data_IF_841990015824
#
_entry.id   IF_841990015824
#
_cell.length_a   1.000
_cell.length_b   1.000
_cell.length_c   1.000
_cell.angle_alpha   90.00
_cell.angle_beta   90.00
_cell.angle_gamma   90.00
#
_symmetry.space_group_name_H-M   'P 1'
#
loop_
_entity.id
_entity.type
_entity.pdbx_description
1 polymer ?
#
# COMPACT_ATOMS: atom_id res chain seq x y z
N UNK A 1 -12.28 2.08 8.08
CA UNK A 1 -12.25 3.32 6.77
C UNK A 1 -12.17 2.54 5.57
N UNK A 2 -13.09 1.43 4.90
CA UNK A 2 -12.64 1.12 3.43
C UNK A 2 -13.61 1.78 2.31
N UNK A 3 -13.17 1.52 1.69
CA UNK A 3 -13.89 1.98 0.16
C UNK A 3 -13.71 1.01 -0.90
N UNK A 4 -14.99 0.81 -1.48
CA UNK A 4 -15.24 -0.04 -2.82
C UNK A 4 -15.05 1.26 -4.43
N UNK A 5 -14.21 0.97 -5.34
CA UNK A 5 -13.96 2.04 -6.47
C UNK A 5 -14.96 0.98 -7.77
N UNK A 6 -15.49 1.48 -8.11
CA UNK A 6 -16.21 0.82 -9.34
C UNK A 6 -15.72 1.92 -10.41
N UNK A 7 -15.80 1.50 -12.22
CA UNK A 7 -16.43 2.31 -13.17
C UNK A 7 -17.45 2.37 -13.42
N UNK A 8 -17.75 3.91 -13.82
CA UNK A 8 -19.33 4.23 -14.20
C UNK A 8 -20.22 3.33 -15.08
N UNK A 9 -19.71 2.98 -15.67
CA UNK A 9 -20.14 1.52 -16.56
C UNK A 9 -20.63 0.59 -15.59
N UNK A 10 -19.85 0.10 -14.87
CA UNK A 10 -20.28 -1.10 -13.67
C UNK A 10 -21.53 -0.88 -12.89
N UNK A 11 -21.56 0.83 -12.48
CA UNK A 11 -22.68 1.43 -11.95
C UNK A 11 -23.31 1.40 -12.81
N UNK A 12 -23.37 1.90 -13.70
CA UNK A 12 -24.44 2.02 -14.78
C UNK A 12 -25.19 0.98 -14.92
N UNK A 13 -24.58 -0.28 -14.97
CA UNK A 13 -25.14 -1.13 -15.27
C UNK A 13 -26.03 -2.16 -14.14
N UNK A 14 -25.45 -1.81 -12.58
CA UNK A 14 -26.24 -2.31 -11.56
C UNK A 14 -27.61 -1.31 -11.56
N UNK A 15 -27.48 0.16 -12.19
CA UNK A 15 -28.65 1.23 -11.61
C UNK A 15 -29.27 1.09 -12.46
N UNK A 16 -29.21 0.80 -13.95
CA UNK A 16 -30.32 0.37 -15.00
C UNK A 16 -30.58 -0.61 -15.63
N UNK A 17 -30.11 -1.82 -14.23
CA UNK A 17 -30.68 -3.47 -14.23
C UNK A 17 -31.34 -3.47 -13.16
N UNK A 18 -30.85 -4.45 -12.42
CA UNK A 18 -31.36 -4.44 -11.23
C UNK A 18 -31.85 -3.53 -10.08
N UNK A 19 -31.03 -3.02 -9.75
CA UNK A 19 -30.75 -1.85 -8.93
C UNK A 19 -30.39 -2.63 -7.29
N UNK A 20 -29.90 -3.83 -7.88
CA UNK A 20 -30.03 -4.25 -6.34
C UNK A 20 -28.13 -4.67 -5.94
N UNK A 21 -27.94 -4.22 -5.07
CA UNK A 21 -26.25 -4.48 -4.47
C UNK A 21 -26.62 -4.97 -3.07
N UNK A 22 -26.37 -6.18 -2.84
CA UNK A 22 -26.30 -7.15 -1.12
C UNK A 22 -24.96 -6.91 -0.71
N UNK A 23 -24.66 -5.65 -0.82
CA UNK A 23 -23.18 -5.29 -0.33
C UNK A 23 -23.01 -4.17 1.28
N UNK A 24 -23.80 -4.41 2.36
CA UNK A 24 -23.96 -3.40 3.37
C UNK A 24 -23.35 -3.95 4.53
N UNK A 25 -22.98 -2.53 5.24
CA UNK A 25 -22.36 -2.58 6.88
C UNK A 25 -22.76 -2.14 7.63
N UNK A 26 -23.26 -1.97 8.81
CA UNK A 26 -23.95 -1.13 9.82
C UNK A 26 -23.34 0.00 9.81
N UNK A 27 -21.54 0.37 9.29
CA UNK A 27 -21.13 1.88 9.69
C UNK A 27 -20.57 1.98 8.28
N UNK A 28 -21.49 1.66 7.24
CA UNK A 28 -21.15 1.93 6.04
C UNK A 28 -21.14 3.35 5.29
N UNK A 29 -20.93 4.16 5.51
CA UNK A 29 -20.80 5.65 4.92
C UNK A 29 -20.54 6.91 6.38
N UNK A 30 -20.18 5.81 7.52
CA UNK A 30 -20.46 6.63 9.19
C UNK A 30 -19.68 8.33 9.17
N UNK A 31 -20.21 9.21 8.82
CA UNK A 31 -19.92 10.55 8.66
C UNK A 31 -18.24 10.68 9.46
N UNK A 32 -17.86 10.65 10.73
CA UNK A 32 -16.82 10.25 11.65
C UNK A 32 -16.31 10.13 11.27
N UNK A 33 -15.94 8.47 10.43
CA UNK A 33 -14.82 8.04 9.47
C UNK A 33 -14.80 8.69 8.15
N UNK A 34 -15.23 8.90 7.53
CA UNK A 34 -15.36 9.73 6.29
C UNK A 34 -14.16 11.40 6.56
N UNK A 35 -14.79 12.19 7.89
CA UNK A 35 -14.41 13.23 7.30
C UNK A 35 -13.01 13.09 8.19
N UNK A 36 -12.40 11.73 9.16
CA UNK A 36 -11.44 11.34 9.02
C UNK A 36 -10.17 10.80 7.93
N UNK A 37 -10.64 10.32 6.90
CA UNK A 37 -10.89 9.84 5.87
C UNK A 37 -9.73 10.73 5.24
N UNK A 38 -10.95 11.96 4.78
CA UNK A 38 -10.69 13.15 4.00
C UNK A 38 -9.37 13.82 4.76
N UNK A 39 -9.11 14.10 5.92
CA UNK A 39 -8.59 14.94 6.79
C UNK A 39 -6.89 14.05 6.57
N UNK A 40 -7.24 12.85 6.67
CA UNK A 40 -5.56 11.97 6.03
C UNK A 40 -5.03 12.05 4.61
N UNK A 41 -6.39 12.00 3.21
CA UNK A 41 -5.77 12.53 2.48
C UNK A 41 -5.31 14.19 1.89
N UNK A 42 -6.04 15.36 2.94
CA UNK A 42 -5.48 16.48 2.99
C UNK A 42 -3.83 16.46 3.49
N UNK A 43 -4.04 15.77 4.68
CA UNK A 43 -2.25 16.23 5.15
C UNK A 43 -1.32 15.17 4.24
N UNK A 44 -1.68 14.10 3.65
CA UNK A 44 -1.10 13.72 2.25
C UNK A 44 -0.48 14.84 0.96
N UNK A 45 -1.54 15.27 0.71
CA UNK A 45 -1.32 16.41 -0.15
C UNK A 45 -0.68 17.34 0.06
N UNK A 46 -0.88 18.26 1.16
CA UNK A 46 -0.23 19.57 1.56
C UNK A 46 0.85 18.96 2.18
N UNK A 47 1.19 18.31 2.61
CA UNK A 47 2.44 17.78 2.95
C UNK A 47 3.33 17.21 1.84
N UNK A 48 2.89 16.75 0.76
CA UNK A 48 3.68 16.04 -0.49
C UNK A 48 4.09 14.65 -0.11
N UNK A 49 3.93 14.24 1.07
CA UNK A 49 4.62 13.25 1.26
C UNK A 49 4.69 11.96 -0.21
N UNK A 50 3.99 11.97 -0.98
CA UNK A 50 4.07 10.84 -1.89
C UNK A 50 5.15 11.33 -3.05
N UNK A 51 5.57 12.88 -3.41
CA UNK A 51 6.52 12.96 -3.64
C UNK A 51 8.31 13.15 -2.72
N UNK A 52 7.91 13.11 -1.50
CA UNK A 52 8.74 12.70 -0.86
C UNK A 52 9.22 11.43 -0.70
N UNK A 53 8.17 10.17 -0.43
CA UNK A 53 8.83 8.83 -0.83
C UNK A 53 9.26 8.68 -2.10
N UNK A 54 8.63 9.25 -3.11
CA UNK A 54 9.50 9.35 -4.69
C UNK A 54 10.87 9.75 -4.32
N UNK A 55 11.54 10.77 -3.70
CA UNK A 55 12.71 11.63 -3.61
C UNK A 55 13.60 10.70 -2.47
N UNK A 56 12.96 10.49 -1.76
CA UNK A 56 13.96 9.67 -0.32
C UNK A 56 13.88 8.03 -0.84
N UNK A 57 12.91 7.48 -1.00
CA UNK A 57 12.64 6.04 -1.26
C UNK A 57 13.99 5.57 -1.75
N UNK A 58 14.51 5.82 -3.11
CA UNK A 58 15.65 5.30 -4.23
C UNK A 58 16.86 5.40 -3.33
N UNK A 59 17.15 6.38 -2.10
CA UNK A 59 18.30 6.42 -1.27
C UNK A 59 17.76 5.08 0.18
N UNK A 60 17.00 5.55 0.79
CA UNK A 60 16.76 4.17 1.27
C UNK A 60 17.00 2.94 1.61
N UNK A 61 16.47 2.71 0.05
CA UNK A 61 16.46 1.45 -0.56
C UNK A 61 18.61 1.03 -1.05
N UNK A 62 18.88 2.27 -1.36
CA UNK A 62 20.28 1.61 -1.71
C UNK A 62 20.88 1.36 -0.21
N UNK A 63 20.40 2.52 0.92
CA UNK A 63 21.20 2.43 1.83
C UNK A 63 20.99 0.99 3.13
N UNK A 64 20.00 0.30 2.47
CA UNK A 64 19.27 -0.59 3.07
C UNK A 64 20.35 -1.74 2.65
N UNK A 65 20.60 -1.61 1.03
CA UNK A 65 21.13 -2.91 0.68
C UNK A 65 22.67 -2.45 0.99
N UNK A 66 23.07 -1.44 1.36
CA UNK A 66 24.55 -1.07 1.69
C UNK A 66 24.63 -1.79 2.73
N UNK A 67 23.74 -1.55 4.03
CA UNK A 67 24.03 -1.88 5.23
C UNK A 67 23.76 -3.46 5.42
N UNK A 68 23.02 -4.09 4.53
CA UNK A 68 23.02 -5.98 4.77
C UNK A 68 24.14 -6.40 3.47
N UNK A 69 24.85 -5.69 2.66
CA UNK A 69 25.77 -6.30 2.05
C UNK A 69 26.75 -7.38 3.36
N UNK A 70 27.03 -8.22 2.32
CA UNK A 70 28.11 -9.42 2.87
C UNK A 70 27.01 -10.30 4.10
N UNK A 71 26.38 -9.90 4.58
CA UNK A 71 25.65 -10.83 5.33
C UNK A 71 24.85 -12.04 4.50
N UNK A 72 25.66 -13.40 5.38
CA UNK A 72 25.50 -14.52 4.94
C UNK A 72 23.77 -15.20 4.90
N UNK A 73 23.05 -14.26 5.58
CA UNK A 73 21.31 -14.58 5.56
C UNK A 73 20.51 -13.77 5.06
N UNK A 74 20.88 -12.90 4.00
CA UNK A 74 20.05 -11.90 3.42
C UNK A 74 20.53 -12.21 1.62
N UNK A 75 19.45 -12.93 1.07
CA UNK A 75 19.34 -13.53 -0.29
C UNK A 75 19.00 -11.60 -1.30
N UNK A 76 17.59 -11.27 -0.67
CA UNK A 76 17.60 -9.72 -1.67
C UNK A 76 17.02 -8.86 -0.70
N UNK A 77 17.04 -7.51 -1.46
CA UNK A 77 16.79 -6.43 -0.85
C UNK A 77 15.63 -6.01 -1.89
N UNK A 78 14.17 -5.52 -1.68
CA UNK A 78 13.67 -5.40 -2.78
C UNK A 78 12.62 -4.20 -2.25
N UNK A 79 12.49 -3.80 -3.02
CA UNK A 79 11.08 -2.65 -2.89
C UNK A 79 10.54 -1.40 -3.52
N UNK A 80 9.74 -0.72 -3.24
CA UNK A 80 9.72 0.76 -3.38
C UNK A 80 8.80 2.04 -2.86
N UNK A 81 9.54 3.06 -3.16
CA UNK A 81 9.00 4.26 -2.00
C UNK A 81 9.91 3.71 -0.37
N UNK A 82 9.12 3.87 0.07
CA UNK A 82 9.37 3.32 1.69
C UNK A 82 8.39 1.69 1.51
N UNK A 83 8.06 1.38 1.14
CA UNK A 83 8.08 -0.78 1.17
C UNK A 83 8.81 -1.33 0.82
N UNK A 84 9.79 -1.84 2.06
CA UNK A 84 10.51 -2.23 1.61
C UNK A 84 10.81 -3.71 2.27
N UNK A 85 11.67 -4.67 1.60
CA UNK A 85 11.44 -6.00 1.91
C UNK A 85 12.76 -6.69 1.79
N UNK A 86 13.28 -7.49 2.96
CA UNK A 86 13.75 -8.00 2.62
C UNK A 86 13.80 -9.98 3.04
N UNK A 87 14.65 -10.33 1.80
CA UNK A 87 14.37 -12.09 2.23
C UNK A 87 15.53 -12.58 2.39
N UNK A 88 15.06 -13.64 3.49
CA UNK A 88 16.16 -14.42 4.41
C UNK A 88 16.14 -15.51 3.75
N UNK A 89 17.17 -15.88 3.69
CA UNK A 89 18.21 -17.60 3.26
C UNK A 89 18.84 -18.06 4.45
N UNK A 90 18.48 -19.54 4.03
CA UNK A 90 19.16 -20.13 4.91
C UNK A 90 20.89 -20.30 4.68
N UNK A 91 22.09 -19.65 5.41
CA UNK A 91 23.33 -19.84 4.57
C UNK A 91 24.17 -21.07 4.19
N UNK A 92 23.41 -22.43 4.45
CA UNK A 92 23.88 -23.38 4.01
C UNK A 92 23.60 -23.76 2.66
N UNK A 93 22.26 -23.23 2.30
CA UNK A 93 21.46 -23.90 0.77
C UNK A 93 21.07 -22.49 0.47
N UNK A 94 20.81 -21.85 0.88
CA UNK A 94 20.33 -20.38 -0.23
C UNK A 94 19.25 -20.38 0.02
N UNK A 95 18.04 -21.17 0.75
CA UNK A 95 16.71 -21.06 0.36
C UNK A 95 16.01 -20.30 1.54
N UNK A 96 15.05 -19.47 0.71
CA UNK A 96 13.95 -18.70 1.60
C UNK A 96 13.23 -19.33 2.50
N UNK A 97 13.41 -18.54 4.20
CA UNK A 97 12.77 -19.13 4.55
C UNK A 97 10.98 -18.62 4.72
N UNK A 98 10.85 -18.52 3.58
CA UNK A 98 9.11 -18.11 3.30
C UNK A 98 8.73 -18.73 2.15
#
# INVERSE_FOLDING_TARGET
LAAVFCRQHVFDAIAGGSREFDLGHTWDGAPLPCAVGLAVLDVIHERRLVERVRERGPRLLDELRASLQGSSIVGEVRGRGFLLGVDLVDPRDGRSFL
#
